data_IF_539560056879
#
_entry.id   IF_539560056879
#
_cell.length_a   1.000
_cell.length_b   1.000
_cell.length_c   1.000
_cell.angle_alpha   90.00
_cell.angle_beta   90.00
_cell.angle_gamma   90.00
#
_symmetry.space_group_name_H-M   'P 1'
#
loop_
_entity.id
_entity.type
_entity.pdbx_description
1 polymer ?
#
# COMPACT_ATOMS: atom_id res chain seq x y z
N UNK A 1 -0.37 -4.74 -16.88
CA UNK A 1 0.69 -4.89 -15.89
C UNK A 1 1.01 -6.43 -16.34
N UNK A 2 -0.02 -7.59 -16.08
CA UNK A 2 -0.01 -8.65 -15.89
C UNK A 2 1.08 -9.18 -17.02
N UNK A 3 0.56 -9.02 -18.33
CA UNK A 3 1.53 -9.60 -19.82
C UNK A 3 2.91 -8.72 -19.15
N UNK A 4 3.12 -8.00 -19.23
CA UNK A 4 4.45 -7.58 -19.25
C UNK A 4 5.28 -8.40 -17.86
N UNK A 5 4.92 -8.65 -17.07
CA UNK A 5 5.25 -9.22 -15.94
C UNK A 5 5.27 -11.12 -16.14
N UNK A 6 4.71 -11.44 -17.07
CA UNK A 6 4.61 -12.92 -17.44
C UNK A 6 5.46 -13.13 -18.21
N UNK A 7 5.88 -11.59 -19.17
CA UNK A 7 6.89 -11.99 -20.53
C UNK A 7 8.44 -12.24 -19.81
N UNK A 8 8.87 -12.28 -18.30
CA UNK A 8 9.58 -12.67 -17.80
C UNK A 8 10.75 -11.61 -18.18
N UNK A 9 10.55 -10.74 -18.74
CA UNK A 9 11.74 -9.80 -19.23
C UNK A 9 12.44 -8.75 -18.06
N UNK A 10 13.52 -8.48 -18.16
CA UNK A 10 14.50 -7.44 -17.71
C UNK A 10 13.59 -6.17 -17.23
N UNK A 11 12.88 -5.87 -16.63
CA UNK A 11 11.93 -4.74 -16.71
C UNK A 11 11.99 -4.00 -15.48
N UNK A 12 12.44 -3.04 -14.99
CA UNK A 12 11.72 -2.56 -13.91
C UNK A 12 9.87 -1.46 -14.10
N UNK A 13 9.13 -1.68 -12.98
CA UNK A 13 8.05 -1.27 -13.16
C UNK A 13 7.62 -0.17 -11.56
N UNK A 14 7.53 0.77 -12.15
CA UNK A 14 7.21 1.35 -10.72
C UNK A 14 5.69 1.73 -10.69
N UNK A 15 4.96 1.49 -9.59
CA UNK A 15 3.44 2.25 -9.54
C UNK A 15 3.73 3.32 -8.44
N UNK A 16 2.73 4.18 -8.73
CA UNK A 16 2.20 5.12 -8.03
C UNK A 16 1.09 5.11 -6.97
N UNK A 17 1.11 4.18 -6.05
CA UNK A 17 -0.37 4.06 -5.42
C UNK A 17 -1.02 5.43 -5.36
N UNK A 18 -1.89 5.65 -5.44
CA UNK A 18 -2.77 7.22 -5.29
C UNK A 18 -4.18 6.91 -5.17
N UNK A 19 -4.51 5.47 -4.81
CA UNK A 19 -5.46 5.07 -4.08
C UNK A 19 -6.98 4.97 -5.14
N UNK A 20 -6.62 6.31 -6.18
CA UNK A 20 -7.76 6.22 -7.11
C UNK A 20 -7.35 6.91 -8.66
N UNK A 21 -8.25 6.99 -9.18
CA UNK A 21 -7.94 7.29 -10.85
C UNK A 21 -7.16 8.81 -10.58
N UNK A 22 -6.16 9.13 -10.04
CA UNK A 22 -6.03 10.89 -10.13
C UNK A 22 -6.17 11.25 -11.08
N UNK A 23 -6.05 10.96 -12.09
CA UNK A 23 -5.30 12.19 -13.28
C UNK A 23 -6.84 12.73 -13.96
N UNK A 24 -7.87 11.69 -13.73
CA UNK A 24 -9.64 11.73 -14.75
C UNK A 24 -10.50 12.52 -13.75
N UNK A 25 -9.70 12.40 -11.87
CA UNK A 25 -10.57 13.31 -11.15
C UNK A 25 -11.60 12.48 -9.82
N UNK A 26 -10.52 11.26 -9.58
CA UNK A 26 -11.15 10.88 -8.37
C UNK A 26 -11.62 9.66 -8.20
N UNK A 27 -12.17 8.98 -9.33
CA UNK A 27 -12.67 7.63 -9.59
C UNK A 27 -12.30 6.93 -8.56
N UNK A 28 -13.04 5.81 -7.86
CA UNK A 28 -12.96 4.77 -7.22
C UNK A 28 -12.18 3.77 -8.20
N UNK A 29 -11.12 3.51 -7.70
CA UNK A 29 -10.63 1.89 -8.53
C UNK A 29 -10.40 0.62 -7.57
N UNK A 30 -9.51 -0.19 -8.10
CA UNK A 30 -9.12 -1.58 -7.21
C UNK A 30 -8.34 -1.12 -6.18
N UNK A 31 -7.82 -0.13 -6.56
CA UNK A 31 -6.89 0.47 -5.22
C UNK A 31 -7.28 1.05 -3.92
N UNK A 32 -8.60 1.70 -4.43
CA UNK A 32 -9.31 2.49 -3.42
C UNK A 32 -10.04 1.60 -1.97
N UNK A 33 -9.34 2.70 -0.78
CA UNK A 33 -9.15 1.44 0.41
C UNK A 33 -10.99 1.60 0.70
N UNK A 34 -11.41 0.70 1.64
CA UNK A 34 -12.28 0.47 2.35
C UNK A 34 -12.81 1.62 3.50
N UNK A 35 -13.83 2.30 3.20
CA UNK A 35 -14.51 3.53 4.18
C UNK A 35 -14.02 4.61 3.05
N UNK A 36 -13.43 4.91 2.10
CA UNK A 36 -12.93 5.46 1.59
C UNK A 36 -13.87 6.56 0.43
N UNK A 37 -13.84 7.70 0.11
CA UNK A 37 -15.11 8.51 -0.24
C UNK A 37 -14.56 8.81 -1.71
N UNK A 38 -14.89 8.31 -2.67
CA UNK A 38 -14.24 8.67 -4.05
C UNK A 38 -15.42 8.60 -5.23
N UNK A 39 -15.17 9.36 -6.14
CA UNK A 39 -16.20 9.37 -7.76
C UNK A 39 -16.84 7.80 -7.81
N UNK A 40 -17.93 7.92 -7.61
CA UNK A 40 -19.16 6.58 -7.56
C UNK A 40 -18.22 5.70 -6.84
N UNK A 41 -18.20 6.22 -5.13
CA UNK A 41 -18.17 5.84 -3.66
C UNK A 41 -18.59 6.67 -2.82
N UNK A 42 -19.95 7.57 -3.16
CA UNK A 42 -19.91 8.74 -2.68
C UNK A 42 -20.70 8.05 -1.00
N UNK A 43 -21.11 6.78 -0.57
CA UNK A 43 -21.02 6.49 0.42
C UNK A 43 -19.84 5.42 1.19
N UNK A 44 -18.81 5.37 0.45
CA UNK A 44 -17.80 4.96 1.04
C UNK A 44 -17.61 3.72 -0.02
N UNK A 45 -16.08 3.10 0.04
CA UNK A 45 -16.39 1.58 -0.77
C UNK A 45 -16.15 0.59 -0.07
N UNK A 46 -17.02 -0.21 -0.14
CA UNK A 46 -17.27 -1.42 0.97
C UNK A 46 -16.58 -2.81 0.71
N UNK A 47 -15.61 -2.67 -0.34
CA UNK A 47 -14.93 -3.67 -0.72
C UNK A 47 -13.54 -3.49 0.07
N UNK A 48 -12.93 -4.41 0.48
CA UNK A 48 -10.91 -3.87 0.44
C UNK A 48 -10.36 -3.93 -0.88
N UNK A 49 -9.39 -2.99 -0.88
CA UNK A 49 -8.41 -2.62 -1.89
C UNK A 49 -7.86 -4.52 -2.62
N UNK A 50 -7.43 -4.21 -3.83
CA UNK A 50 -6.83 -5.14 -4.47
C UNK A 50 -5.29 -5.20 -4.01
N UNK A 51 -4.73 -6.33 -3.45
CA UNK A 51 -3.47 -6.91 -2.69
C UNK A 51 -2.70 -6.84 -4.07
N UNK A 52 -2.24 -5.91 -4.86
CA UNK A 52 -1.53 -5.58 -5.94
C UNK A 52 0.10 -6.60 -5.62
N UNK A 53 0.84 -6.49 -4.58
CA UNK A 53 2.04 -6.87 -4.25
C UNK A 53 1.96 -8.32 -4.31
N UNK A 54 0.46 -9.40 -3.56
CA UNK A 54 0.20 -10.25 -3.26
C UNK A 54 0.11 -10.77 -4.93
N UNK A 55 -0.41 -10.46 -5.63
CA UNK A 55 -0.28 -11.02 -7.22
C UNK A 55 0.36 -11.18 -7.54
N UNK A 56 1.52 -10.02 -7.38
CA UNK A 56 3.04 -10.10 -8.45
C UNK A 56 3.79 -11.50 -7.67
N UNK A 57 3.90 -11.48 -6.07
CA UNK A 57 4.61 -12.63 -5.42
C UNK A 57 4.13 -13.82 -5.94
N UNK A 58 2.85 -14.14 -6.66
CA UNK A 58 2.66 -14.99 -6.66
C UNK A 58 2.95 -15.52 -8.38
N UNK A 59 3.81 -15.15 -9.07
CA UNK A 59 4.35 -15.39 -10.09
C UNK A 59 6.51 -16.37 -9.93
N UNK A 60 6.26 -15.55 -8.37
CA UNK A 60 7.41 -16.67 -7.65
C UNK A 60 8.85 -16.16 -8.36
N UNK A 61 8.88 -15.36 -9.46
CA UNK A 61 10.21 -14.60 -10.26
C UNK A 61 10.27 -13.25 -10.50
N UNK A 62 9.02 -12.43 -9.75
CA UNK A 62 9.20 -11.47 -9.93
C UNK A 62 9.39 -10.24 -8.54
N UNK A 63 10.69 -9.39 -8.59
CA UNK A 63 11.38 -8.83 -7.61
C UNK A 63 9.93 -8.29 -7.34
N UNK A 64 9.37 -7.70 -5.65
CA UNK A 64 8.41 -7.33 -5.35
C UNK A 64 8.92 -6.32 -4.61
N UNK A 65 8.55 -5.05 -4.37
CA UNK A 65 8.69 -3.72 -2.78
C UNK A 65 7.35 -3.39 -3.00
N UNK A 66 7.41 -2.87 -1.71
CA UNK A 66 6.61 -2.12 -1.09
C UNK A 66 7.19 -0.79 -0.52
N UNK A 67 6.88 0.08 -0.92
CA UNK A 67 8.02 1.41 -0.34
C UNK A 67 7.15 2.28 0.10
N UNK A 68 7.40 3.61 0.82
CA UNK A 68 7.37 4.79 1.39
C UNK A 68 8.08 5.30 2.21
N UNK A 69 8.28 6.57 0.62
CA UNK A 69 9.65 7.16 1.08
C UNK A 69 9.68 8.67 2.21
N UNK A 70 8.55 8.91 2.32
CA UNK A 70 8.38 9.71 3.79
C UNK A 70 8.58 9.21 4.88
N UNK A 71 8.70 7.65 5.34
CA UNK A 71 9.21 6.74 6.22
C UNK A 71 9.97 6.46 6.91
N UNK A 72 10.44 6.16 5.48
CA UNK A 72 12.29 5.33 5.24
C UNK A 72 12.89 5.39 3.44
N UNK A 73 13.72 6.52 4.04
CA UNK A 73 14.00 6.79 2.41
C UNK A 73 15.44 5.33 2.28
N UNK A 74 16.23 5.18 3.31
CA UNK A 74 17.10 3.84 3.19
C UNK A 74 16.72 2.95 2.39
N UNK A 75 15.66 2.03 3.55
CA UNK A 75 14.21 0.94 2.79
C UNK A 75 14.02 1.12 1.40
N UNK A 76 13.58 2.77 0.95
CA UNK A 76 13.15 3.36 -0.43
C UNK A 76 14.25 3.32 -1.66
N UNK A 77 15.70 3.39 -0.87
CA UNK A 77 16.72 3.40 -2.12
C UNK A 77 17.25 2.15 -2.48
N UNK A 78 17.36 1.11 -1.09
CA UNK A 78 17.99 -0.12 -1.38
C UNK A 78 16.97 -0.82 -2.06
N UNK A 79 15.53 -0.85 -1.96
CA UNK A 79 14.49 -1.25 -2.82
C UNK A 79 14.55 -0.92 -4.44
N UNK A 80 14.44 0.00 -4.69
CA UNK A 80 14.99 0.57 -6.20
C UNK A 80 16.63 -0.19 -6.44
N UNK A 81 17.60 0.08 -5.72
CA UNK A 81 18.93 -0.72 -6.19
C UNK A 81 19.10 -2.27 -6.44
N UNK A 82 17.80 -2.66 -5.06
CA UNK A 82 17.97 -4.39 -5.41
C UNK A 82 16.77 -4.50 -7.01
N UNK A 83 15.96 -3.95 -7.31
CA UNK A 83 15.43 -4.16 -8.43
C UNK A 83 16.10 -3.80 -9.59
N UNK A 84 16.88 -2.76 -9.88
CA UNK A 84 17.53 -2.67 -11.08
C UNK A 84 18.99 -3.95 -11.21
N UNK A 85 19.16 -4.62 -9.44
CA UNK A 85 20.29 -5.32 -9.66
C UNK A 85 19.63 -6.94 -10.00
N UNK A 86 18.61 -6.84 -10.38
CA UNK A 86 17.47 -7.84 -10.28
C UNK A 86 17.14 -8.58 -12.18
N UNK A 87 17.81 -9.26 -12.71
CA UNK A 87 17.98 -9.69 -13.96
C UNK A 87 16.49 -10.32 -13.74
N UNK A 88 15.06 -9.88 -14.27
CA UNK A 88 14.04 -10.16 -14.58
C UNK A 88 13.01 -8.96 -14.30
N UNK A 89 11.78 -8.94 -14.23
CA UNK A 89 10.62 -8.13 -14.01
C UNK A 89 10.57 -8.00 -12.31
N UNK A 90 10.55 -6.59 -12.24
CA UNK A 90 10.66 -6.14 -10.86
C UNK A 90 9.70 -4.99 -10.85
N UNK A 91 8.95 -4.83 -9.80
CA UNK A 91 7.58 -4.43 -9.26
C UNK A 91 7.80 -3.58 -7.97
N UNK A 92 8.18 -1.87 -8.52
CA UNK A 92 8.11 -1.12 -6.83
C UNK A 92 6.68 -0.59 -6.63
N UNK A 93 5.96 -1.07 -5.99
CA UNK A 93 4.88 -0.10 -5.34
C UNK A 93 5.02 0.75 -4.21
N UNK A 94 4.55 2.23 -4.70
CA UNK A 94 5.20 3.61 -3.66
C UNK A 94 3.94 3.92 -3.22
N UNK A 95 3.72 4.50 -2.06
CA UNK A 95 2.62 5.13 -1.45
C UNK A 95 2.76 6.35 -1.60
N UNK A 96 1.31 7.13 -2.76
CA UNK A 96 1.54 8.12 -3.47
C UNK A 96 0.23 9.07 -2.64
N UNK A 97 0.27 9.75 -1.71
CA UNK A 97 -0.61 11.05 -1.36
C UNK A 97 -1.41 11.64 -2.21
N UNK A 98 -2.46 11.96 -2.46
CA UNK A 98 -3.14 12.34 -3.98
C UNK A 98 -3.91 13.49 -3.49
N UNK A 99 -4.14 14.91 -4.07
CA UNK A 99 -5.13 15.81 -3.63
C UNK A 99 -6.45 15.58 -3.84
N UNK A 100 -6.89 14.41 -4.10
CA UNK A 100 -8.46 14.10 -3.69
C UNK A 100 -8.76 13.44 -2.77
N UNK A 101 -7.47 12.94 -2.23
CA UNK A 101 -7.62 12.51 -0.30
C UNK A 101 -8.30 13.20 0.52
N UNK A 102 -7.77 14.64 -0.04
CA UNK A 102 -8.08 15.64 1.04
C UNK A 102 -7.71 15.46 2.49
N UNK A 103 -6.41 15.57 2.53
CA UNK A 103 -4.96 15.39 3.70
C UNK A 103 -5.28 16.76 4.33
N UNK A 104 -5.57 17.33 5.39
CA UNK A 104 -5.65 18.29 6.72
C UNK A 104 -4.26 18.95 6.38
N UNK A 105 -4.29 19.78 5.98
CA UNK A 105 -3.01 21.05 5.94
C UNK A 105 -2.18 20.66 4.70
N UNK A 106 -3.15 20.17 3.28
CA UNK A 106 -2.36 20.23 2.11
C UNK A 106 -1.37 19.38 2.03
N UNK A 107 -1.02 19.56 0.84
CA UNK A 107 -0.09 18.51 0.00
C UNK A 107 1.28 18.85 0.47
N UNK A 108 1.45 19.90 1.20
CA UNK A 108 2.87 20.37 1.95
C UNK A 108 3.49 19.09 2.89
N UNK A 109 2.11 18.28 3.82
CA UNK A 109 2.31 17.29 4.29
C UNK A 109 2.42 15.73 4.00
N UNK A 110 2.52 15.63 2.20
CA UNK A 110 2.50 14.52 1.97
C UNK A 110 3.19 13.65 2.32
N UNK A 111 4.58 14.13 2.92
CA UNK A 111 5.74 12.79 3.29
C UNK A 111 5.57 12.69 4.59
N UNK A 112 4.76 13.50 5.63
CA UNK A 112 4.41 12.92 6.98
C UNK A 112 2.98 12.48 6.91
N UNK A 113 2.19 12.59 5.67
CA UNK A 113 1.23 11.88 5.79
C UNK A 113 1.75 10.02 5.65
N UNK A 114 2.75 10.35 4.49
CA UNK A 114 3.30 8.42 4.70
C UNK A 114 3.76 7.98 5.42
N UNK A 115 4.46 8.68 6.18
CA UNK A 115 4.92 8.19 7.67
C UNK A 115 4.54 7.67 8.15
N UNK A 116 3.23 8.76 8.59
CA UNK A 116 2.15 8.36 9.43
C UNK A 116 1.26 7.20 8.78
N UNK A 117 1.08 7.26 8.06
CA UNK A 117 0.06 5.64 7.55
C UNK A 117 0.92 4.17 7.56
N UNK A 118 2.78 4.57 7.56
CA UNK A 118 3.39 3.12 7.76
C UNK A 118 3.25 3.34 9.89
N UNK A 119 3.08 4.31 10.40
CA UNK A 119 3.24 3.89 11.93
C UNK A 119 1.84 3.69 12.33
N UNK A 120 0.82 3.86 11.44
CA UNK A 120 -0.68 3.38 11.69
C UNK A 120 -0.68 2.02 11.60
N UNK A 121 -0.49 1.38 10.57
CA UNK A 121 -0.47 -0.09 9.99
C UNK A 121 -1.35 0.55 8.73
N UNK A 122 -1.55 1.56 8.41
CA UNK A 122 -2.32 1.35 7.38
C UNK A 122 -1.24 1.05 5.78
N UNK A 123 -0.17 1.32 5.46
CA UNK A 123 0.66 1.18 4.73
C UNK A 123 1.68 -0.03 5.29
N UNK A 124 2.23 -0.83 4.84
CA UNK A 124 3.86 -1.30 4.92
C UNK A 124 4.37 -1.71 4.45
N UNK A 125 5.78 -1.40 4.32
CA UNK A 125 7.11 -1.25 3.68
C UNK A 125 7.71 -3.12 3.87
N UNK A 126 7.85 -3.69 2.66
CA UNK A 126 8.59 -4.91 2.52
C UNK A 126 9.10 -5.34 0.97
N UNK A 127 9.72 -5.97 1.06
CA UNK A 127 10.46 -6.51 -0.76
C UNK A 127 10.51 -8.07 -0.20
N UNK A 128 10.56 -8.48 -1.59
CA UNK A 128 10.20 -9.91 -1.47
C UNK A 128 11.26 -10.01 -2.81
N UNK A 129 12.71 -11.01 -2.66
CA UNK A 129 13.66 -11.20 -3.83
C UNK A 129 13.77 -12.61 -4.09
N UNK A 130 13.30 -12.98 -5.24
CA UNK A 130 12.91 -14.32 -5.45
C UNK A 130 14.78 -15.43 -5.96
N UNK A 131 15.77 -14.55 -5.71
CA UNK A 131 17.28 -14.62 -6.08
C UNK A 131 17.40 -15.45 -4.33
N UNK A 132 16.78 -15.04 -2.95
CA UNK A 132 16.43 -15.82 -2.11
C UNK A 132 16.29 -17.41 -2.11
N UNK A 133 14.82 -17.68 -2.67
CA UNK A 133 14.30 -18.60 -2.62
C UNK A 133 15.56 -19.90 -3.31
N UNK A 134 16.72 -19.23 -4.24
CA UNK A 134 17.66 -20.32 -5.21
C UNK A 134 18.50 -20.83 -4.05
N UNK A 135 18.70 -19.25 -2.87
CA UNK A 135 19.96 -19.72 -1.87
C UNK A 135 19.09 -20.54 -0.46
N UNK A 136 18.10 -20.71 -0.74
CA UNK A 136 17.39 -21.24 0.47
C UNK A 136 17.11 -20.72 1.59
N UNK A 137 17.01 -19.20 1.26
CA UNK A 137 16.71 -18.05 2.54
C UNK A 137 15.51 -17.68 2.13
N UNK A 138 14.70 -17.33 3.19
CA UNK A 138 13.31 -16.03 3.14
C UNK A 138 13.13 -15.19 2.05
N UNK A 139 12.47 -15.73 0.37
CA UNK A 139 12.40 -14.39 -0.12
C UNK A 139 12.04 -13.38 0.53
N UNK A 140 10.60 -13.41 1.17
CA UNK A 140 10.04 -12.35 1.96
C UNK A 140 10.81 -11.30 3.09
N UNK A 141 11.27 -10.33 2.96
CA UNK A 141 11.35 -9.36 4.03
C UNK A 141 10.60 -8.30 4.88
N UNK A 142 10.08 -8.46 5.63
CA UNK A 142 9.28 -7.13 6.14
C UNK A 142 9.94 -6.07 6.52
N UNK A 143 9.86 -4.96 6.28
CA UNK A 143 11.18 -3.76 6.84
C UNK A 143 10.35 -2.83 7.41
N UNK A 144 9.00 -2.36 7.50
CA UNK A 144 8.19 -1.88 8.57
C UNK A 144 8.03 -2.58 9.94
N UNK A 145 8.33 -2.08 10.91
CA UNK A 145 7.93 -2.56 12.12
C UNK A 145 6.60 -2.56 12.62
N UNK A 146 6.14 -2.63 13.88
CA UNK A 146 4.72 -2.85 14.66
C UNK A 146 4.18 -1.50 14.17
N UNK A 147 2.69 -1.05 13.88
CA UNK A 147 1.94 -0.45 14.54
C UNK A 147 2.26 0.46 15.53
N UNK A 148 2.51 2.04 15.43
CA UNK A 148 2.48 2.36 17.14
C UNK A 148 1.75 3.33 17.08
N UNK A 149 0.93 4.11 16.08
CA UNK A 149 -0.22 5.20 15.66
C UNK A 149 -1.28 4.23 15.42
N UNK A 150 -2.42 5.13 16.26
CA UNK A 150 -3.80 4.77 15.97
C UNK A 150 -4.56 5.14 14.66
N UNK A 151 -4.72 3.54 14.00
CA UNK A 151 -5.02 3.79 12.70
C UNK A 151 -6.55 4.69 12.14
N UNK A 152 -7.65 4.68 12.97
CA UNK A 152 -8.48 5.42 13.38
C UNK A 152 -8.48 6.97 13.17
N UNK A 153 -7.72 7.75 13.84
CA UNK A 153 -7.18 8.96 13.69
C UNK A 153 -6.64 9.25 12.85
N UNK A 154 -5.49 7.94 12.08
CA UNK A 154 -4.45 8.78 11.09
C UNK A 154 -6.02 8.79 9.49
N UNK A 155 -6.72 7.92 9.24
CA UNK A 155 -7.34 7.55 8.51
C UNK A 155 -8.70 9.02 8.88
N UNK A 156 -8.99 9.50 9.91
CA UNK A 156 -9.74 10.78 9.93
C UNK A 156 -9.15 12.13 9.75
N UNK A 157 -7.98 11.95 9.85
CA UNK A 157 -7.10 12.77 9.01
C UNK A 157 -7.34 13.31 7.96
N UNK A 158 -8.30 12.79 6.68
CA UNK A 158 -8.26 12.75 5.47
C UNK A 158 -9.89 13.06 5.36
N UNK A 159 -10.40 14.01 4.14
CA UNK A 159 -11.68 14.82 3.95
C UNK A 159 -11.94 13.32 3.53
N UNK A 160 -11.69 12.54 2.45
CA UNK A 160 -12.03 11.12 2.16
C UNK A 160 -12.94 10.20 3.09
N UNK A 161 -12.60 10.46 4.48
CA UNK A 161 -13.16 9.68 5.08
C UNK A 161 -14.47 10.20 6.19
N UNK A 162 -13.77 11.52 6.81
CA UNK A 162 -13.88 12.32 7.68
C UNK A 162 -14.93 12.65 7.02
N UNK A 163 -15.74 12.76 5.71
CA UNK A 163 -17.05 13.14 4.61
C UNK A 163 -17.93 12.21 5.24
N UNK A 164 -17.50 10.67 5.10
CA UNK A 164 -17.95 9.59 4.73
C UNK A 164 -19.05 9.96 6.67
N UNK A 165 -17.58 10.10 7.85
CA UNK A 165 -18.57 10.15 9.03
C UNK A 165 -19.61 10.93 9.33
N UNK A 166 -19.50 12.27 8.82
CA UNK A 166 -20.73 13.25 8.59
C UNK A 166 -21.84 13.24 7.66
N UNK A 167 -21.82 12.18 6.61
CA UNK A 167 -22.63 12.08 5.90
C UNK A 167 -23.71 10.79 6.45
N UNK A 168 -22.73 9.86 7.06
CA UNK A 168 -23.35 8.65 6.89
C UNK A 168 -22.90 7.83 8.34
N UNK A 169 -22.54 8.59 9.34
CA UNK A 169 -21.90 7.98 10.77
C UNK A 169 -22.36 6.54 11.10
N UNK A 170 -23.32 5.91 11.11
CA UNK A 170 -23.37 4.57 11.52
C UNK A 170 -22.90 3.25 10.52
N UNK A 171 -22.85 3.80 9.15
CA UNK A 171 -21.91 2.92 8.11
C UNK A 171 -20.36 3.26 8.28
N UNK A 172 -19.83 4.69 8.50
CA UNK A 172 -18.63 5.06 8.62
C UNK A 172 -18.10 4.25 9.78
N UNK A 173 -18.28 4.22 10.76
CA UNK A 173 -18.11 3.37 11.91
C UNK A 173 -18.04 2.00 11.68
N UNK A 174 -19.09 1.17 10.85
CA UNK A 174 -18.48 -0.36 10.58
C UNK A 174 -17.80 -0.49 9.60
N UNK A 175 -17.51 0.53 9.00
CA UNK A 175 -16.59 0.19 7.37
C UNK A 175 -15.30 0.65 8.27
N UNK A 176 -15.12 1.88 9.10
CA UNK A 176 -13.53 2.04 9.78
C UNK A 176 -13.22 0.96 10.61
N UNK A 177 -13.67 0.29 11.19
CA UNK A 177 -13.57 -0.70 12.37
C UNK A 177 -13.19 -2.35 11.65
N UNK A 178 -13.93 -2.25 10.30
CA UNK A 178 -13.58 -3.58 9.49
C UNK A 178 -12.30 -3.01 8.92
N UNK A 179 -11.75 -1.28 8.35
CA UNK A 179 -10.81 -1.44 8.15
C UNK A 179 -9.58 -1.73 8.65
N UNK A 180 -9.76 -1.11 9.99
CA UNK A 180 -8.93 -1.23 10.79
C UNK A 180 -8.19 -2.73 11.13
N UNK A 181 -9.25 -3.88 11.53
CA UNK A 181 -9.20 -5.31 11.53
C UNK A 181 -8.58 -5.90 10.30
N UNK A 182 -8.94 -4.98 9.08
CA UNK A 182 -8.35 -6.00 7.99
C UNK A 182 -6.37 -5.54 7.37
N UNK A 183 -5.96 -3.91 8.42
CA UNK A 183 -5.07 -3.40 8.40
C UNK A 183 -4.35 -5.07 9.55
N UNK A 184 -4.56 -4.37 10.30
CA UNK A 184 -3.81 -5.60 11.53
C UNK A 184 -3.90 -7.07 11.31
N UNK A 185 -4.72 -7.94 10.29
CA UNK A 185 -4.83 -8.91 9.78
C UNK A 185 -3.85 -9.39 8.70
N UNK A 186 -3.71 -7.79 7.78
CA UNK A 186 -2.37 -7.71 6.95
C UNK A 186 -1.04 -7.55 7.59
N UNK A 187 -0.93 -7.07 8.44
CA UNK A 187 0.24 -6.84 9.47
C UNK A 187 0.83 -7.96 9.42
N UNK A 188 0.03 -9.02 10.46
CA UNK A 188 -0.07 -10.12 11.31
C UNK A 188 0.32 -11.46 9.88
N UNK A 189 -0.70 -11.19 8.92
CA UNK A 189 0.04 -12.16 7.74
C UNK A 189 0.72 -11.79 7.21
N UNK A 190 1.91 -10.54 7.39
CA UNK A 190 2.90 -10.08 6.75
C UNK A 190 4.23 -10.81 7.40
N UNK A 191 4.13 -10.68 8.96
CA UNK A 191 4.86 -10.88 9.67
C UNK A 191 4.73 -12.50 9.72
N UNK A 192 4.02 -13.44 9.16
CA UNK A 192 3.78 -14.85 9.42
C UNK A 192 4.87 -15.32 8.34
N UNK A 193 4.80 -14.30 6.90
CA UNK A 193 5.28 -14.78 5.70
C UNK A 193 6.75 -14.60 5.82
N UNK A 194 7.22 -13.57 6.81
CA UNK A 194 8.64 -13.21 7.11
C UNK A 194 9.25 -14.45 8.14
N UNK A 195 8.71 -15.11 8.60
CA UNK A 195 9.10 -16.23 9.76
C UNK A 195 8.81 -17.58 8.71
N UNK A 196 8.35 -17.85 7.28
CA UNK A 196 7.97 -19.10 6.71
C UNK A 196 9.06 -19.71 6.21
N UNK A 197 10.31 -19.29 6.34
CA UNK A 197 11.54 -20.05 6.17
C UNK A 197 12.72 -20.28 7.42
#
# INVERSE_FOLDING_TARGET
LDHVIASGEDVNIMVFDTEVYSNTGGQASKATPLGAVAQFAAAGKEIKNKDLAGIAMTYGYVYVAQVAMGADYNQCIKAFAEAESYHGPSLIIAYAPCINQGIKGGMVKAQETIKNAVAAGYWHTFRFDPRKTLAGENPFQLDSKAPTADYRAFIEGEVRYSSLKRSFPDKADKLFDRAAKIAEDKYEHLTKLAKLY
#
